data_IF_224111701250
#
_entry.id   IF_224111701250
#
_cell.length_a   1.000
_cell.length_b   1.000
_cell.length_c   1.000
_cell.angle_alpha   90.00
_cell.angle_beta   90.00
_cell.angle_gamma   90.00
#
_symmetry.space_group_name_H-M   'P 1'
#
loop_
_entity.id
_entity.type
_entity.pdbx_description
1 polymer ?
#
# COMPACT_ATOMS: atom_id res chain seq x y z
N UNK A 1 28.35 -32.31 -8.82
CA UNK A 1 29.32 -33.44 -8.28
C UNK A 1 28.82 -33.30 -6.63
N UNK A 2 28.10 -34.04 -6.14
CA UNK A 2 27.35 -34.00 -4.70
C UNK A 2 28.76 -34.56 -3.96
N UNK A 3 29.24 -33.68 -3.48
CA UNK A 3 29.95 -34.48 -1.96
C UNK A 3 28.77 -34.63 -1.22
N UNK A 4 28.29 -35.90 -0.91
CA UNK A 4 27.90 -36.54 0.40
C UNK A 4 28.16 -35.78 1.54
N UNK A 5 27.85 -35.45 2.45
CA UNK A 5 28.12 -35.69 3.96
C UNK A 5 28.44 -36.88 4.69
N UNK A 6 29.52 -37.72 3.72
CA UNK A 6 29.97 -39.12 4.06
C UNK A 6 30.40 -39.57 5.10
N UNK A 7 30.78 -38.76 6.40
CA UNK A 7 30.63 -38.89 7.54
C UNK A 7 29.90 -38.38 8.51
N UNK A 8 28.46 -39.38 8.84
CA UNK A 8 27.55 -38.76 9.88
C UNK A 8 28.03 -38.71 11.61
N UNK A 9 29.18 -38.03 12.09
CA UNK A 9 28.99 -37.72 12.82
C UNK A 9 27.77 -37.19 14.08
N UNK A 10 27.12 -37.29 14.99
CA UNK A 10 26.31 -36.17 15.28
C UNK A 10 26.42 -35.63 16.36
N UNK A 11 27.62 -35.36 17.17
CA UNK A 11 28.13 -35.10 18.35
C UNK A 11 29.10 -34.25 17.70
N UNK A 12 28.93 -32.94 18.53
CA UNK A 12 29.95 -31.94 18.25
C UNK A 12 31.18 -32.04 18.82
N UNK A 13 31.59 -33.20 19.69
CA UNK A 13 33.13 -33.85 19.98
C UNK A 13 33.74 -34.42 19.10
N UNK A 14 33.06 -34.25 17.41
CA UNK A 14 34.03 -34.53 16.29
C UNK A 14 35.06 -33.27 15.81
N UNK A 15 34.28 -32.25 16.04
CA UNK A 15 35.25 -30.74 15.91
C UNK A 15 36.85 -31.07 17.52
N UNK A 16 36.63 -31.53 18.16
CA UNK A 16 37.96 -32.04 19.52
C UNK A 16 39.16 -33.07 18.65
N UNK A 17 38.33 -33.95 17.67
CA UNK A 17 39.42 -34.81 17.39
C UNK A 17 40.22 -34.41 15.76
N UNK A 18 39.59 -33.66 15.16
CA UNK A 18 39.61 -32.73 14.00
C UNK A 18 40.56 -31.29 14.62
N UNK A 19 40.70 -31.12 15.79
CA UNK A 19 41.64 -30.07 16.02
C UNK A 19 42.61 -30.78 17.01
N UNK A 20 42.05 -31.71 17.88
CA UNK A 20 44.02 -32.67 17.60
C UNK A 20 44.56 -33.14 16.68
N UNK A 21 44.07 -33.63 15.88
CA UNK A 21 44.96 -34.08 14.93
C UNK A 21 45.53 -32.55 14.56
N UNK A 22 45.09 -31.76 13.70
CA UNK A 22 45.39 -30.35 13.60
C UNK A 22 46.62 -30.06 14.31
N UNK A 23 46.81 -29.95 15.78
CA UNK A 23 47.23 -29.55 16.68
C UNK A 23 48.92 -30.33 16.28
N UNK A 24 48.66 -31.72 16.38
CA UNK A 24 49.64 -32.72 16.04
C UNK A 24 50.49 -32.35 15.09
N UNK A 25 49.97 -32.33 13.75
CA UNK A 25 50.31 -31.93 12.21
C UNK A 25 51.25 -30.65 12.59
N UNK A 26 50.92 -29.83 13.48
CA UNK A 26 51.78 -28.50 13.68
C UNK A 26 52.56 -28.35 14.35
N UNK A 27 52.47 -28.93 15.65
CA UNK A 27 53.61 -29.45 16.49
C UNK A 27 54.91 -30.11 16.08
N UNK A 28 54.61 -30.96 14.85
CA UNK A 28 54.87 -32.60 14.53
C UNK A 28 55.46 -32.55 13.53
N UNK A 29 54.82 -32.34 12.56
CA UNK A 29 54.89 -32.59 10.92
C UNK A 29 55.23 -31.09 10.51
N UNK A 30 55.53 -30.36 11.05
CA UNK A 30 55.98 -28.96 10.49
C UNK A 30 57.33 -29.11 9.66
N UNK A 31 58.22 -29.69 10.12
CA UNK A 31 59.30 -30.07 8.97
C UNK A 31 59.02 -30.79 7.70
N UNK A 32 58.58 -31.85 8.03
CA UNK A 32 57.81 -32.32 6.79
C UNK A 32 56.50 -31.48 6.02
N UNK A 33 55.99 -30.86 6.28
CA UNK A 33 55.03 -29.89 5.70
C UNK A 33 56.07 -28.86 4.47
N UNK A 34 57.40 -28.48 5.51
CA UNK A 34 58.19 -27.52 4.79
C UNK A 34 58.64 -27.95 3.23
N UNK A 35 58.61 -29.08 2.90
CA UNK A 35 59.18 -29.78 1.88
C UNK A 35 57.82 -29.77 0.46
N UNK A 36 57.07 -29.65 1.24
CA UNK A 36 55.87 -29.75 -0.16
C UNK A 36 56.15 -28.51 -1.32
N UNK A 37 55.88 -29.20 -2.03
CA UNK A 37 56.25 -28.12 -3.25
C UNK A 37 55.06 -27.21 -3.84
N UNK A 38 55.13 -26.25 -3.96
CA UNK A 38 53.96 -25.06 -3.83
C UNK A 38 52.61 -25.34 -5.01
N UNK A 39 53.57 -25.67 -5.98
CA UNK A 39 52.11 -26.51 -7.19
C UNK A 39 51.38 -27.19 -6.51
N UNK A 40 51.67 -27.86 -5.56
CA UNK A 40 50.44 -29.10 -4.95
C UNK A 40 49.92 -28.33 -4.25
N UNK A 41 49.89 -27.41 -3.40
CA UNK A 41 49.42 -26.30 -2.81
C UNK A 41 48.51 -25.76 -3.69
N UNK A 42 48.82 -24.93 -4.99
CA UNK A 42 48.12 -24.41 -5.76
C UNK A 42 47.37 -24.98 -6.55
N UNK A 43 47.27 -26.09 -6.70
CA UNK A 43 46.84 -27.41 -7.60
C UNK A 43 45.60 -27.90 -6.81
N UNK A 44 45.38 -27.89 -5.38
CA UNK A 44 44.56 -27.99 -4.14
C UNK A 44 43.93 -27.00 -4.21
N UNK A 45 44.19 -25.49 -3.99
CA UNK A 45 43.71 -24.40 -3.63
C UNK A 45 43.01 -24.78 -5.16
N UNK A 46 42.88 -24.44 -6.62
CA UNK A 46 42.56 -24.43 -7.50
C UNK A 46 41.40 -25.38 -7.83
N UNK A 47 41.45 -26.64 -7.66
CA UNK A 47 40.23 -27.57 -7.42
C UNK A 47 39.64 -27.60 -6.46
N UNK A 48 39.99 -26.86 -5.70
CA UNK A 48 38.38 -26.64 -3.83
C UNK A 48 37.60 -25.28 -4.34
N UNK A 49 38.27 -24.03 -5.12
CA UNK A 49 37.68 -22.81 -5.28
C UNK A 49 37.13 -23.29 -7.00
N UNK A 50 37.80 -23.81 -7.50
CA UNK A 50 36.86 -24.57 -8.84
C UNK A 50 35.59 -24.73 -8.87
N UNK A 51 35.24 -25.66 -7.75
CA UNK A 51 34.22 -26.19 -7.52
C UNK A 51 33.01 -25.28 -6.46
N UNK A 52 33.86 -23.99 -6.06
CA UNK A 52 33.02 -22.82 -6.05
C UNK A 52 32.07 -22.03 -6.88
N UNK A 53 32.73 -21.96 -8.00
CA UNK A 53 32.58 -21.50 -8.82
C UNK A 53 30.80 -21.92 -9.37
N UNK A 54 29.67 -20.42 -9.10
CA UNK A 54 28.42 -21.10 -9.67
C UNK A 54 28.63 -20.88 -10.97
N UNK A 55 27.75 -21.85 -11.45
CA UNK A 55 27.45 -22.89 -12.84
C UNK A 55 26.66 -21.63 -13.62
N UNK A 56 27.34 -21.22 -14.88
CA UNK A 56 26.59 -20.51 -15.70
C UNK A 56 25.10 -20.30 -16.27
N UNK A 57 24.87 -21.75 -16.08
CA UNK A 57 23.36 -22.18 -16.16
C UNK A 57 22.54 -21.69 -14.82
N UNK A 58 23.00 -20.95 -13.74
CA UNK A 58 22.28 -20.53 -12.43
C UNK A 58 22.43 -18.96 -12.45
N UNK A 59 23.50 -18.30 -13.56
CA UNK A 59 23.37 -17.02 -13.67
C UNK A 59 22.05 -16.67 -14.63
N UNK A 60 22.35 -17.60 -15.75
CA UNK A 60 20.87 -17.63 -16.95
C UNK A 60 19.28 -17.83 -16.07
N UNK A 61 18.99 -18.31 -15.21
CA UNK A 61 18.07 -18.40 -14.21
C UNK A 61 17.53 -17.14 -13.37
N UNK A 62 18.38 -16.78 -13.00
CA UNK A 62 18.51 -15.43 -12.02
C UNK A 62 18.09 -14.16 -13.24
N UNK A 63 18.98 -14.15 -13.94
CA UNK A 63 18.03 -13.13 -15.48
C UNK A 63 16.77 -13.52 -15.59
N UNK A 64 16.30 -14.52 -15.58
CA UNK A 64 14.32 -15.07 -16.02
C UNK A 64 13.47 -14.93 -14.91
N UNK A 65 14.25 -15.60 -13.47
CA UNK A 65 13.45 -14.94 -12.19
C UNK A 65 13.45 -13.37 -11.81
N UNK A 66 14.38 -12.71 -11.75
CA UNK A 66 14.37 -11.45 -11.45
C UNK A 66 15.67 -10.59 -11.84
N UNK A 67 15.65 -10.18 -13.26
CA UNK A 67 16.22 -9.35 -13.81
C UNK A 67 17.22 -8.09 -12.88
N UNK A 68 16.84 -7.29 -11.90
CA UNK A 68 17.85 -6.41 -11.28
C UNK A 68 18.87 -7.63 -10.20
N UNK A 69 18.23 -8.63 -9.55
CA UNK A 69 19.22 -10.03 -8.91
C UNK A 69 20.68 -10.15 -9.69
N UNK A 70 20.26 -10.57 -11.21
CA UNK A 70 21.29 -10.75 -12.32
C UNK A 70 22.25 -9.22 -12.04
N UNK A 71 21.79 -8.37 -12.14
CA UNK A 71 22.58 -7.21 -12.26
C UNK A 71 23.43 -7.04 -10.84
N UNK A 72 22.95 -7.11 -9.38
CA UNK A 72 23.00 -6.96 -8.43
C UNK A 72 24.31 -7.68 -8.51
N UNK A 73 23.98 -8.64 -8.91
CA UNK A 73 25.40 -10.21 -8.74
C UNK A 73 26.69 -9.94 -9.80
N UNK A 74 26.01 -9.42 -10.92
CA UNK A 74 27.36 -8.40 -12.13
C UNK A 74 27.91 -7.88 -11.82
N UNK A 75 27.15 -6.70 -10.80
CA UNK A 75 28.02 -5.37 -9.96
C UNK A 75 29.36 -6.03 -9.23
N UNK A 76 28.47 -6.80 -8.67
CA UNK A 76 29.21 -6.88 -7.10
C UNK A 76 30.22 -8.09 -7.83
N UNK A 77 30.12 -9.17 -8.90
CA UNK A 77 31.73 -9.76 -9.22
C UNK A 77 32.73 -8.86 -9.68
N UNK A 78 32.27 -7.85 -10.53
CA UNK A 78 33.18 -6.83 -11.16
C UNK A 78 33.96 -6.31 -10.54
N UNK A 79 32.89 -5.37 -8.98
CA UNK A 79 33.21 -4.84 -7.84
C UNK A 79 34.55 -6.03 -6.95
N UNK A 80 34.10 -7.24 -7.01
CA UNK A 80 35.31 -8.18 -6.18
C UNK A 80 36.64 -7.94 -6.69
N UNK A 81 36.23 -8.12 -8.27
CA UNK A 81 37.67 -8.60 -8.94
C UNK A 81 38.38 -7.18 -9.38
N UNK A 82 38.02 -6.20 -9.08
CA UNK A 82 38.47 -4.99 -9.58
C UNK A 82 38.92 -3.94 -8.15
N UNK A 83 38.44 -4.19 -7.21
CA UNK A 83 38.77 -3.83 -5.94
C UNK A 83 38.84 -4.55 -4.92
N UNK A 84 37.76 -4.55 -3.42
CA UNK A 84 38.52 -5.41 -2.46
C UNK A 84 37.23 -5.91 -2.09
N UNK A 85 37.10 -7.18 -1.36
CA UNK A 85 36.05 -7.98 -1.17
C UNK A 85 35.40 -7.23 -0.40
N UNK A 86 35.07 -5.88 0.67
CA UNK A 86 34.69 -5.01 1.47
C UNK A 86 33.68 -4.45 0.77
N UNK A 87 34.44 -3.81 -0.44
CA UNK A 87 33.60 -2.66 -1.02
C UNK A 87 32.51 -3.16 -2.19
N UNK A 88 32.81 -4.57 -2.27
CA UNK A 88 31.84 -5.15 -3.39
C UNK A 88 30.36 -5.83 -2.35
N UNK A 89 30.52 -6.46 -1.22
CA UNK A 89 29.67 -6.03 -0.25
C UNK A 89 28.90 -5.08 -0.23
N UNK A 90 29.55 -4.39 0.09
CA UNK A 90 28.49 -2.49 0.29
C UNK A 90 27.96 -2.50 -0.98
N UNK A 91 28.43 -2.26 -1.62
CA UNK A 91 28.26 -1.87 -3.41
C UNK A 91 26.84 -2.88 -3.60
N UNK A 92 26.90 -4.00 -3.21
CA UNK A 92 25.38 -5.18 -3.14
C UNK A 92 24.50 -4.90 -2.41
N UNK A 93 24.75 -4.72 -1.14
CA UNK A 93 23.83 -4.56 -0.27
C UNK A 93 23.68 -3.14 -0.52
N UNK A 94 23.63 -1.72 -1.26
CA UNK A 94 23.23 -0.50 -1.22
C UNK A 94 22.53 -0.80 -2.46
N UNK A 95 22.78 -1.23 -3.68
CA UNK A 95 21.67 -1.41 -4.70
C UNK A 95 20.62 -2.70 -4.07
N UNK A 96 20.91 -3.80 -3.83
CA UNK A 96 19.80 -4.01 -3.29
C UNK A 96 18.95 -3.15 -2.64
N UNK A 97 19.12 -2.78 -1.36
CA UNK A 97 18.36 -1.96 -0.63
C UNK A 97 17.72 -0.76 -1.65
N UNK A 98 18.69 -0.30 -2.61
CA UNK A 98 17.55 0.66 -3.68
C UNK A 98 16.88 0.21 -4.39
N UNK A 99 17.09 -0.98 -5.32
CA UNK A 99 15.78 -1.38 -5.88
C UNK A 99 14.78 -1.95 -5.18
N UNK A 100 14.59 -2.47 -3.48
CA UNK A 100 13.62 -2.57 -2.72
C UNK A 100 12.97 -1.28 -2.69
N UNK A 101 13.23 -0.24 -2.42
CA UNK A 101 12.75 0.45 -1.90
C UNK A 101 12.21 1.35 -2.98
N UNK A 102 12.95 1.64 -4.53
CA UNK A 102 12.00 2.27 -5.44
C UNK A 102 11.18 0.91 -5.76
N UNK A 103 11.45 -0.25 -6.03
CA UNK A 103 10.23 -1.29 -6.48
C UNK A 103 8.73 -1.23 -5.44
N UNK A 104 8.98 -0.92 -3.68
CA UNK A 104 8.36 -0.37 -3.15
C UNK A 104 7.54 0.63 -3.15
N UNK A 105 8.13 1.73 -3.42
CA UNK A 105 7.73 3.34 -3.92
C UNK A 105 6.92 3.33 -5.17
N UNK A 106 7.18 2.92 -6.26
CA UNK A 106 6.73 2.47 -7.85
C UNK A 106 5.51 1.50 -7.43
N UNK A 107 5.28 0.81 -6.25
CA UNK A 107 4.04 0.04 -6.47
C UNK A 107 2.76 0.34 -7.46
N UNK A 108 2.42 0.02 -8.52
CA UNK A 108 1.29 0.48 -8.74
C UNK A 108 -0.12 0.37 -8.04
N UNK A 109 -1.02 1.21 -8.11
CA UNK A 109 -2.84 1.57 -7.25
C UNK A 109 -3.14 1.07 -8.75
N UNK A 110 -4.58 0.47 -8.38
CA UNK A 110 -5.66 -0.12 -9.40
C UNK A 110 -7.15 0.56 -8.94
N UNK A 111 -7.92 0.85 -9.92
CA UNK A 111 -9.45 1.26 -9.80
C UNK A 111 -10.23 -0.08 -10.51
N UNK A 112 -10.57 -0.03 -9.40
CA UNK A 112 -11.43 -1.67 -9.66
C UNK A 112 -12.86 -1.09 -10.21
N UNK A 113 -13.38 -1.36 -11.54
CA UNK A 113 -15.00 -2.00 -11.86
C UNK A 113 -15.40 -3.08 -11.70
N UNK A 114 -16.99 -3.37 -11.24
CA UNK A 114 -17.64 -4.16 -10.95
C UNK A 114 -18.08 -4.68 -12.30
N UNK A 115 -18.15 -6.24 -12.31
CA UNK A 115 -18.59 -7.27 -12.83
C UNK A 115 -19.42 -8.31 -12.21
N UNK A 116 -20.31 -8.18 -12.95
CA UNK A 116 -21.27 -9.79 -12.29
C UNK A 116 -21.52 -11.07 -13.00
N UNK A 117 -20.52 -12.20 -12.54
CA UNK A 117 -20.50 -13.17 -12.63
C UNK A 117 -21.07 -14.19 -12.21
N UNK A 118 -21.84 -14.94 -12.23
CA UNK A 118 -22.39 -16.40 -12.02
C UNK A 118 -23.77 -16.53 -12.80
N UNK A 119 -24.46 -18.21 -13.04
CA UNK A 119 -25.91 -18.41 -13.47
C UNK A 119 -26.79 -17.79 -12.74
N UNK A 120 -27.22 -18.35 -11.82
CA UNK A 120 -28.82 -18.14 -11.05
C UNK A 120 -28.48 -17.37 -9.68
N UNK A 121 -27.51 -17.46 -9.66
CA UNK A 121 -26.35 -16.27 -8.17
C UNK A 121 -25.41 -15.46 -8.63
N UNK A 122 -25.71 -14.39 -9.15
CA UNK A 122 -24.86 -13.80 -9.96
C UNK A 122 -23.89 -13.08 -8.40
N UNK A 123 -22.79 -13.06 -8.58
CA UNK A 123 -21.52 -12.52 -7.60
C UNK A 123 -21.07 -11.68 -8.18
N UNK A 124 -20.78 -10.19 -7.40
CA UNK A 124 -19.98 -9.37 -8.26
C UNK A 124 -18.43 -9.79 -8.20
N UNK A 125 -18.14 -9.46 -8.58
CA UNK A 125 -16.65 -9.23 -8.93
C UNK A 125 -15.75 -8.37 -9.41
N UNK A 126 -14.79 -7.72 -8.41
CA UNK A 126 -14.34 -6.20 -8.41
C UNK A 126 -12.89 -6.48 -8.91
N UNK A 127 -12.57 -5.97 -11.00
CA UNK A 127 -10.96 -6.56 -10.94
C UNK A 127 -10.84 -5.01 -11.68
N UNK A 128 -9.18 -4.84 -11.93
CA UNK A 128 -8.94 -3.70 -11.97
C UNK A 128 -9.20 -3.32 -13.39
N UNK A 129 -9.57 -1.91 -13.79
CA UNK A 129 -10.10 -1.38 -15.15
C UNK A 129 -8.71 -0.58 -15.80
N UNK A 130 -7.27 -0.86 -15.49
CA UNK A 130 -5.92 0.19 -15.70
C UNK A 130 -5.82 -0.84 -16.68
N UNK A 131 -5.97 -2.03 -16.77
CA UNK A 131 -5.14 -3.28 -18.03
C UNK A 131 -6.31 -3.63 -18.78
N UNK A 132 -6.44 -3.37 -20.34
CA UNK A 132 -7.75 -3.72 -20.79
C UNK A 132 -7.14 -5.04 -21.47
N UNK A 133 -5.67 -5.27 -21.31
CA UNK A 133 -5.17 -7.11 -21.54
C UNK A 133 -5.56 -8.24 -21.08
N UNK A 134 -5.40 -7.48 -19.74
CA UNK A 134 -5.70 -9.07 -19.41
C UNK A 134 -6.85 -9.49 -19.41
N UNK A 135 -7.97 -9.11 -19.52
CA UNK A 135 -9.71 -10.04 -19.17
C UNK A 135 -10.01 -8.89 -20.73
N UNK A 136 -10.11 -9.35 -22.08
CA UNK A 136 -10.53 -9.01 -23.78
C UNK A 136 -11.98 -9.44 -23.15
N UNK A 137 -12.43 -10.43 -22.83
CA UNK A 137 -13.46 -10.58 -23.03
C UNK A 137 -14.95 -10.09 -21.99
N UNK A 138 -14.50 -9.50 -20.61
CA UNK A 138 -14.82 -8.57 -19.86
C UNK A 138 -14.31 -7.27 -19.59
N UNK A 139 -15.50 -5.99 -19.79
CA UNK A 139 -15.19 -4.46 -19.55
C UNK A 139 -15.35 -4.58 -18.37
N UNK A 140 -15.05 -3.98 -17.15
CA UNK A 140 -15.01 -3.52 -15.97
C UNK A 140 -15.62 -2.17 -16.20
N UNK A 141 -16.70 -1.88 -15.34
CA UNK A 141 -17.39 -0.76 -15.38
C UNK A 141 -17.51 -0.26 -14.01
N UNK A 142 -17.37 1.37 -13.84
CA UNK A 142 -17.55 1.58 -12.64
C UNK A 142 -19.20 0.88 -11.93
N UNK A 143 -19.15 0.95 -10.43
CA UNK A 143 -20.66 0.28 -9.88
C UNK A 143 -21.19 1.18 -9.68
N UNK A 144 -21.23 2.28 -9.73
CA UNK A 144 -22.10 3.43 -9.37
C UNK A 144 -21.82 4.76 -10.34
N UNK A 145 -22.52 5.63 -10.87
CA UNK A 145 -22.20 7.04 -11.09
C UNK A 145 -21.63 7.89 -10.21
N UNK A 146 -20.49 8.14 -9.93
CA UNK A 146 -19.50 9.06 -8.69
C UNK A 146 -19.27 8.49 -7.85
N UNK A 147 -19.03 6.99 -7.72
CA UNK A 147 -18.78 5.81 -6.42
C UNK A 147 -17.21 5.36 -7.13
N UNK A 148 -15.78 5.31 -6.68
CA UNK A 148 -14.71 4.99 -7.18
C UNK A 148 -14.67 3.67 -5.73
N UNK A 149 -13.55 2.60 -6.68
CA UNK A 149 -12.94 1.73 -5.55
C UNK A 149 -11.71 2.08 -6.24
N UNK A 150 -10.53 2.07 -5.53
CA UNK A 150 -9.69 2.11 -5.45
C UNK A 150 -8.65 1.05 -4.45
N UNK A 151 -7.79 0.10 -5.12
CA UNK A 151 -7.06 -0.99 -4.57
C UNK A 151 -5.64 -0.23 -4.40
N UNK A 152 -4.73 -0.82 -3.38
CA UNK A 152 -3.50 -0.69 -3.11
C UNK A 152 -2.89 -2.17 -3.13
N UNK A 153 -1.80 -1.98 -3.87
CA UNK A 153 -1.51 -3.52 -3.89
C UNK A 153 -0.26 -3.88 -3.55
N UNK A 154 0.32 -3.06 -2.32
CA UNK A 154 1.29 -3.31 -1.86
C UNK A 154 0.41 -2.39 -0.14
N UNK A 155 1.67 -2.50 0.55
CA UNK A 155 1.60 -1.59 1.83
C UNK A 155 1.40 -0.21 1.49
N UNK A 156 0.41 1.02 2.32
CA UNK A 156 0.40 2.25 2.01
C UNK A 156 1.18 2.74 3.15
N UNK A 157 2.24 3.23 2.91
CA UNK A 157 3.41 4.09 3.61
C UNK A 157 4.22 5.58 3.02
N UNK A 158 4.87 5.94 3.69
CA UNK A 158 5.39 7.42 3.55
C UNK A 158 6.29 7.27 1.91
N UNK A 159 7.07 6.20 1.18
CA UNK A 159 6.96 6.45 -0.05
C UNK A 159 6.60 6.29 -1.22
N UNK A 160 5.20 5.43 -1.09
CA UNK A 160 4.29 5.34 -1.53
C UNK A 160 2.75 6.12 -2.03
N UNK A 161 2.76 6.79 -0.49
CA UNK A 161 1.24 7.46 -0.42
C UNK A 161 0.98 8.14 -1.12
N UNK A 162 2.03 9.02 -1.62
CA UNK A 162 1.86 10.20 -2.83
C UNK A 162 1.41 9.33 -4.55
N UNK A 163 2.44 8.28 -4.67
CA UNK A 163 2.16 8.10 -6.03
C UNK A 163 0.76 6.97 -5.94
N UNK A 164 0.33 6.83 -4.70
CA UNK A 164 -0.87 6.02 -4.51
C UNK A 164 -2.31 7.11 -5.05
N UNK A 165 -2.78 8.02 -4.19
CA UNK A 165 -3.03 8.78 -3.89
C UNK A 165 -2.72 9.82 -5.31
N UNK A 166 -2.02 10.45 -5.56
CA UNK A 166 -2.10 10.89 -7.05
C UNK A 166 -2.83 10.34 -8.29
N UNK A 167 -2.41 9.26 -7.75
CA UNK A 167 -2.93 8.28 -9.22
C UNK A 167 -4.47 7.88 -9.49
N UNK A 168 -4.91 7.77 -8.05
CA UNK A 168 -6.32 8.01 -7.66
C UNK A 168 -7.24 8.86 -7.72
N UNK A 169 -6.42 10.50 -7.40
CA UNK A 169 -7.15 11.35 -7.80
C UNK A 169 -6.94 11.79 -8.96
N UNK A 170 -6.12 11.96 -10.24
CA UNK A 170 -5.98 11.89 -11.17
C UNK A 170 -6.99 10.79 -12.08
N UNK A 171 -6.97 9.22 -11.71
CA UNK A 171 -8.30 8.63 -12.13
C UNK A 171 -9.62 9.15 -11.76
N UNK A 172 -9.92 9.42 -10.72
CA UNK A 172 -11.53 10.17 -10.49
C UNK A 172 -11.61 11.23 -11.04
N UNK A 173 -10.64 12.72 -11.46
CA UNK A 173 -10.69 13.84 -12.00
C UNK A 173 -11.21 13.25 -13.24
N UNK A 174 -10.31 12.28 -14.24
CA UNK A 174 -10.93 12.24 -15.39
C UNK A 174 -12.01 11.38 -15.81
N UNK A 175 -12.98 11.26 -14.75
CA UNK A 175 -14.34 10.61 -14.52
C UNK A 175 -15.42 10.94 -13.73
N UNK A 176 -14.87 12.30 -13.11
CA UNK A 176 -16.16 13.22 -12.33
C UNK A 176 -15.41 14.47 -12.84
N UNK A 177 -17.10 15.16 -13.13
CA UNK A 177 -16.96 16.28 -12.77
C UNK A 177 -17.08 17.49 -11.94
N UNK A 178 -16.65 19.03 -11.46
CA UNK A 178 -16.64 19.53 -10.81
C UNK A 178 -18.25 19.70 -10.47
N UNK A 179 -18.77 20.19 -8.82
CA UNK A 179 -19.90 20.13 -8.67
C UNK A 179 -20.33 21.88 -8.88
N UNK A 180 -19.96 22.77 -8.69
CA UNK A 180 -19.61 24.48 -8.65
C UNK A 180 -18.96 24.67 -10.17
N UNK A 181 -19.11 24.20 -11.19
CA UNK A 181 -17.74 25.05 -12.44
C UNK A 181 -18.07 26.32 -12.31
N UNK A 182 -18.33 26.92 -11.37
CA UNK A 182 -18.25 28.58 -11.28
C UNK A 182 -18.18 28.84 -10.07
N UNK A 183 -16.79 27.96 -9.36
CA UNK A 183 -16.79 28.03 -7.65
C UNK A 183 -16.40 29.53 -7.63
N UNK A 184 -15.65 30.22 -8.34
CA UNK A 184 -14.73 31.38 -7.85
C UNK A 184 -15.47 32.56 -9.41
N UNK A 185 -15.99 33.69 -8.57
CA UNK A 185 -16.89 35.05 -9.38
C UNK A 185 -15.48 35.69 -10.05
N UNK A 186 -14.32 35.44 -9.48
CA UNK A 186 -13.22 36.42 -9.98
C UNK A 186 -11.87 36.03 -9.81
N UNK A 187 -11.18 35.97 -10.76
CA UNK A 187 -9.89 34.92 -11.18
C UNK A 187 -8.84 35.73 -9.94
N UNK A 188 -8.95 36.63 -9.05
CA UNK A 188 -7.90 36.74 -8.14
C UNK A 188 -8.54 36.11 -7.42
N UNK A 189 -9.72 35.63 -6.65
CA UNK A 189 -9.78 34.68 -5.78
C UNK A 189 -10.19 33.51 -5.64
N UNK A 190 -9.23 32.96 -6.70
CA UNK A 190 -8.80 31.54 -7.20
C UNK A 190 -7.41 30.74 -6.53
N UNK A 191 -7.18 29.87 -6.11
CA UNK A 191 -6.03 29.53 -5.66
C UNK A 191 -5.08 29.07 -7.03
N UNK A 192 -3.70 29.94 -7.04
CA UNK A 192 -3.11 29.60 -7.72
C UNK A 192 -2.82 28.23 -8.26
N UNK A 193 -2.70 27.09 -7.85
CA UNK A 193 -2.94 25.90 -8.08
C UNK A 193 -4.44 25.38 -8.39
N UNK A 194 -4.92 25.78 -8.95
CA UNK A 194 -5.98 25.91 -9.77
C UNK A 194 -6.25 25.61 -11.27
N UNK A 195 -6.38 24.60 -11.77
CA UNK A 195 -6.29 24.95 -13.64
C UNK A 195 -7.42 25.41 -14.28
N UNK A 196 -7.59 26.80 -14.67
CA UNK A 196 -8.28 27.00 -15.44
C UNK A 196 -9.90 26.21 -15.72
N UNK A 197 -11.07 26.39 -15.87
CA UNK A 197 -12.26 25.77 -16.34
C UNK A 197 -11.99 26.80 -17.27
N UNK A 198 -11.27 26.41 -18.74
CA UNK A 198 -10.77 27.43 -19.58
C UNK A 198 -12.57 27.72 -20.41
N UNK A 199 -12.65 29.06 -21.16
CA UNK A 199 -13.81 28.90 -21.91
C UNK A 199 -14.06 28.13 -22.98
N UNK A 200 -13.05 26.84 -23.16
CA UNK A 200 -12.99 25.59 -23.94
C UNK A 200 -13.00 24.65 -22.71
N UNK A 201 -14.00 24.89 -22.07
CA UNK A 201 -14.96 23.74 -21.02
C UNK A 201 -14.75 22.64 -22.06
N UNK A 202 -14.62 21.46 -22.31
CA UNK A 202 -14.21 20.02 -22.95
C UNK A 202 -15.74 19.77 -23.20
N UNK A 203 -16.58 20.04 -24.37
CA UNK A 203 -18.23 19.49 -24.35
C UNK A 203 -18.35 18.40 -23.66
N UNK A 204 -17.83 17.53 -22.97
CA UNK A 204 -18.38 16.06 -22.35
C UNK A 204 -17.97 16.30 -20.83
N UNK A 205 -17.41 17.65 -20.62
CA UNK A 205 -17.08 17.62 -18.76
C UNK A 205 -18.74 17.31 -18.47
N UNK A 206 -19.82 17.69 -18.87
CA UNK A 206 -20.99 18.13 -18.46
C UNK A 206 -21.86 16.95 -18.19
N UNK A 207 -21.57 15.62 -18.88
CA UNK A 207 -22.33 14.18 -18.88
C UNK A 207 -20.97 13.68 -17.58
N UNK A 208 -20.03 14.03 -17.32
CA UNK A 208 -19.59 13.30 -16.07
C UNK A 208 -20.07 12.97 -14.81
N UNK A 209 -20.24 12.16 -14.04
CA UNK A 209 -21.22 11.80 -13.16
C UNK A 209 -20.29 13.47 -12.13
N UNK A 210 -20.72 13.52 -10.67
CA UNK A 210 -20.60 14.02 -9.70
C UNK A 210 -19.73 13.01 -8.81
N UNK A 211 -19.21 13.06 -8.06
CA UNK A 211 -17.96 12.40 -7.07
C UNK A 211 -19.06 12.36 -6.01
N UNK A 212 -19.39 11.39 -5.37
CA UNK A 212 -20.06 10.86 -4.00
C UNK A 212 -19.70 10.24 -3.25
N UNK A 213 -18.91 9.02 -3.72
CA UNK A 213 -17.99 7.70 -2.89
C UNK A 213 -16.82 7.54 -3.08
N UNK A 214 -15.64 7.23 -1.88
CA UNK A 214 -14.86 6.46 -2.49
C UNK A 214 -14.80 5.17 -1.69
N UNK A 215 -14.28 4.34 -2.38
CA UNK A 215 -14.37 2.87 -1.34
C UNK A 215 -12.62 2.63 -1.84
N UNK A 216 -11.87 2.10 -0.16
CA UNK A 216 -10.58 2.16 -0.67
C UNK A 216 -10.32 0.40 -0.42
N UNK A 217 -9.94 -0.25 -1.45
CA UNK A 217 -9.80 -1.79 -1.21
C UNK A 217 -8.19 -1.32 0.48
N UNK A 218 -8.10 -2.06 1.50
CA UNK A 218 -6.95 -2.25 2.18
C UNK A 218 -6.65 -3.77 2.24
N UNK A 219 -7.09 -4.26 1.13
CA UNK A 219 -6.42 -5.75 1.51
C UNK A 219 -5.26 -6.37 1.49
N UNK A 220 -4.18 -5.46 0.40
CA UNK A 220 -2.80 -5.45 0.70
C UNK A 220 -2.03 -4.94 1.75
N UNK A 221 -3.20 -3.54 2.41
CA UNK A 221 -1.98 -2.48 3.85
C UNK A 221 -1.84 -3.39 4.70
N UNK A 222 -1.04 -3.76 5.20
CA UNK A 222 -0.65 -4.02 6.68
C UNK A 222 -0.38 -3.66 7.63
N UNK A 223 -0.28 -2.22 7.04
CA UNK A 223 0.70 -0.81 8.44
C UNK A 223 0.33 0.32 7.48
N UNK A 224 0.04 0.84 8.16
CA UNK A 224 0.04 2.69 7.84
C UNK A 224 0.96 3.21 8.36
N UNK A 225 1.76 4.57 8.13
CA UNK A 225 2.31 5.60 8.75
C UNK A 225 1.67 7.05 9.10
N UNK A 226 2.48 7.28 9.64
CA UNK A 226 1.62 9.23 9.84
C UNK A 226 1.93 9.64 8.88
N UNK A 227 2.60 9.99 7.90
CA UNK A 227 2.61 10.42 6.64
C UNK A 227 1.64 10.08 5.65
N UNK A 228 1.34 8.85 5.32
CA UNK A 228 0.44 8.13 4.81
C UNK A 228 -1.13 8.51 5.30
N UNK A 229 -1.29 8.43 6.43
CA UNK A 229 -2.77 8.81 6.76
C UNK A 229 -3.05 10.54 6.34
N UNK A 230 -1.99 10.57 6.68
CA UNK A 230 -1.78 12.57 6.43
C UNK A 230 -2.36 13.13 4.90
N UNK A 231 -1.47 12.05 3.94
CA UNK A 231 -1.83 12.17 2.72
C UNK A 231 -3.23 11.75 2.30
N UNK A 232 -3.58 10.85 3.03
CA UNK A 232 -5.27 10.73 2.61
C UNK A 232 -5.95 11.67 3.43
N UNK A 233 -5.86 12.70 4.65
CA UNK A 233 -6.45 13.69 5.04
C UNK A 233 -6.67 14.73 3.55
N UNK A 234 -5.72 14.88 3.42
CA UNK A 234 -5.10 15.87 2.28
C UNK A 234 -6.61 15.74 1.30
N UNK A 235 -5.92 14.11 0.60
CA UNK A 235 -6.72 13.93 -0.47
C UNK A 235 -8.42 14.33 -0.16
N UNK A 236 -8.82 13.80 1.34
CA UNK A 236 -10.29 14.00 1.35
C UNK A 236 -11.02 15.39 0.92
N UNK A 237 -9.97 16.52 1.54
CA UNK A 237 -9.99 17.93 1.34
C UNK A 237 -10.18 18.51 0.06
N UNK A 238 -8.73 17.75 -0.09
CA UNK A 238 -8.84 18.35 -2.34
C UNK A 238 -10.43 17.69 -2.78
N UNK A 239 -10.40 16.53 -2.65
CA UNK A 239 -11.73 15.92 -2.95
C UNK A 239 -13.21 16.52 -2.74
N UNK A 240 -13.08 17.09 -1.52
CA UNK A 240 -14.52 17.68 -0.97
C UNK A 240 -14.24 18.51 -1.58
N UNK A 241 -13.52 19.46 -1.49
CA UNK A 241 -13.34 20.92 -2.54
C UNK A 241 -14.20 20.67 -3.73
N UNK A 242 -13.59 19.75 -4.50
CA UNK A 242 -14.33 19.44 -5.85
C UNK A 242 -15.79 19.18 -5.93
N UNK A 243 -16.29 18.32 -4.55
CA UNK A 243 -17.30 17.92 -5.26
C UNK A 243 -18.65 18.78 -4.45
N UNK A 244 -18.36 19.97 -3.60
CA UNK A 244 -18.91 20.81 -3.30
C UNK A 244 -20.23 21.67 -3.57
N UNK A 245 -21.36 21.49 -2.37
CA UNK A 245 -21.97 21.03 -1.45
C UNK A 245 -21.62 19.68 -0.67
N UNK A 246 -22.13 18.59 -1.93
CA UNK A 246 -21.66 17.69 -0.94
C UNK A 246 -20.37 16.60 -0.54
N UNK A 247 -20.14 16.38 0.29
CA UNK A 247 -19.12 15.79 0.69
C UNK A 247 -19.09 14.39 0.25
N UNK A 248 -17.83 13.82 -0.32
CA UNK A 248 -17.55 12.57 -0.61
C UNK A 248 -17.30 11.65 0.29
N UNK A 249 -17.63 10.50 0.38
CA UNK A 249 -18.00 9.56 1.83
C UNK A 249 -16.64 8.72 1.62
N UNK A 250 -15.69 8.59 2.56
CA UNK A 250 -14.50 7.81 2.32
C UNK A 250 -15.10 6.61 3.27
N UNK A 251 -15.15 5.37 2.72
CA UNK A 251 -15.24 3.85 2.76
C UNK A 251 -13.90 2.89 2.78
N UNK A 252 -13.81 2.42 4.08
CA UNK A 252 -12.56 1.76 3.85
C UNK A 252 -13.24 -0.25 3.91
N UNK A 253 -12.47 -0.75 3.12
CA UNK A 253 -12.45 -2.71 2.89
C UNK A 253 -11.63 -3.25 3.54
N UNK A 254 -11.93 -4.55 3.83
CA UNK A 254 -10.66 -5.40 4.52
C UNK A 254 -9.38 -5.06 4.89
N UNK A 255 -10.10 -3.46 6.11
CA UNK A 255 -8.90 -3.38 7.06
C UNK A 255 -8.80 -4.25 8.31
N UNK A 256 -7.39 -5.27 8.41
CA UNK A 256 -7.44 -6.07 8.50
C UNK A 256 -6.58 -5.67 10.03
N UNK A 257 -5.43 -4.75 10.34
CA UNK A 257 -4.81 -4.55 11.37
C UNK A 257 -5.85 -3.39 12.47
N UNK A 258 -5.81 -3.51 12.98
CA UNK A 258 -6.44 -2.75 14.68
C UNK A 258 -5.72 -1.26 14.51
N UNK A 259 -4.54 -1.47 14.40
CA UNK A 259 -3.75 0.02 14.33
C UNK A 259 -3.95 0.62 12.99
N UNK A 260 -3.70 0.13 12.05
CA UNK A 260 -4.47 1.25 11.23
C UNK A 260 -5.66 1.18 11.15
N UNK A 261 -6.41 0.53 11.62
CA UNK A 261 -7.95 0.95 11.58
C UNK A 261 -7.89 1.85 13.00
N UNK A 262 -7.09 2.27 13.95
CA UNK A 262 -6.89 3.06 14.94
C UNK A 262 -6.48 4.19 14.55
N UNK A 263 -5.23 4.28 13.75
CA UNK A 263 -4.88 5.13 12.38
C UNK A 263 -5.70 5.97 11.77
N UNK A 264 -6.62 5.20 11.15
CA UNK A 264 -7.60 6.49 10.26
C UNK A 264 -8.66 6.93 11.00
N UNK A 265 -9.39 6.46 12.13
CA UNK A 265 -10.17 6.71 12.73
C UNK A 265 -10.01 8.08 13.45
N UNK A 266 -8.13 7.90 14.25
CA UNK A 266 -7.44 9.15 14.73
C UNK A 266 -7.83 10.52 13.51
N UNK A 267 -7.13 10.07 12.59
CA UNK A 267 -7.60 11.02 11.27
C UNK A 267 -9.22 11.67 10.81
N UNK A 268 -10.07 11.25 11.95
CA UNK A 268 -11.67 11.12 11.53
C UNK A 268 -12.22 10.62 10.47
N UNK A 269 -11.42 9.56 9.72
CA UNK A 269 -12.10 8.40 9.04
C UNK A 269 -13.27 7.45 9.48
N UNK A 270 -14.13 7.22 9.14
CA UNK A 270 -15.09 5.71 9.45
C UNK A 270 -16.10 6.34 10.56
N UNK A 271 -16.11 7.74 10.40
CA UNK A 271 -18.03 8.56 10.71
C UNK A 271 -18.22 9.76 9.72
N UNK A 272 -19.76 9.51 9.41
CA UNK A 272 -20.02 10.92 8.86
C UNK A 272 -19.50 12.25 9.34
N UNK A 273 -18.98 13.25 8.20
CA UNK A 273 -18.40 14.44 8.41
C UNK A 273 -19.28 15.37 9.76
N UNK A 274 -20.61 15.16 9.69
CA UNK A 274 -21.56 15.72 10.37
C UNK A 274 -21.34 15.27 12.01
N UNK A 275 -20.48 14.65 12.08
CA UNK A 275 -20.37 14.05 14.03
C UNK A 275 -18.35 14.02 13.83
N UNK A 276 -18.16 15.30 13.49
CA UNK A 276 -16.75 15.45 13.79
C UNK A 276 -16.46 16.40 14.95
N UNK A 277 -17.65 16.20 16.10
CA UNK A 277 -17.18 16.64 16.94
C UNK A 277 -16.23 15.43 17.79
N UNK A 278 -15.10 15.27 17.74
CA UNK A 278 -13.68 14.28 18.37
C UNK A 278 -14.25 13.88 19.41
N UNK A 279 -14.70 12.42 19.70
CA UNK A 279 -15.16 11.94 20.92
C UNK A 279 -14.32 12.50 21.92
N UNK A 280 -14.93 13.33 22.98
CA UNK A 280 -13.52 13.20 24.06
C UNK A 280 -13.41 11.82 24.48
N UNK A 281 -12.78 10.77 24.17
CA UNK A 281 -11.86 9.45 24.78
C UNK A 281 -11.88 9.32 25.97
N UNK A 282 -12.88 9.30 26.51
CA UNK A 282 -13.28 8.77 28.32
C UNK A 282 -12.24 8.20 28.61
N UNK A 283 -11.19 8.58 29.73
CA UNK A 283 -9.78 8.29 29.91
C UNK A 283 -10.12 6.60 30.04
N UNK A 284 -9.25 5.83 29.37
CA UNK A 284 -8.34 4.26 30.34
C UNK A 284 -7.72 3.79 29.13
N UNK A 285 -6.05 4.72 29.24
CA UNK A 285 -4.82 4.19 28.90
C UNK A 285 -4.06 4.59 27.72
N UNK A 286 -3.18 5.55 27.75
CA UNK A 286 -2.10 5.99 26.73
C UNK A 286 -1.94 7.02 26.19
N UNK A 287 -1.42 7.95 27.36
CA UNK A 287 -0.73 9.62 26.25
C UNK A 287 -0.07 9.15 25.58
N UNK A 288 -0.77 10.14 24.42
CA UNK A 288 0.92 10.54 23.58
C UNK A 288 0.47 12.31 23.52
N UNK A 289 1.32 12.64 24.10
CA UNK A 289 1.44 14.07 24.07
C UNK A 289 2.23 14.43 22.75
N UNK A 290 1.70 15.48 22.01
CA UNK A 290 1.94 16.17 20.51
C UNK A 290 1.52 16.04 19.50
N UNK A 291 0.72 16.84 19.02
CA UNK A 291 0.96 17.74 18.14
C UNK A 291 -0.02 18.64 17.84
N UNK A 292 0.42 19.90 18.34
CA UNK A 292 -0.44 21.16 17.71
C UNK A 292 0.18 21.62 16.49
N UNK A 293 0.08 21.85 15.07
CA UNK A 293 -0.57 23.14 14.99
C UNK A 293 -1.37 23.17 13.54
N UNK A 294 -2.34 23.58 13.07
CA UNK A 294 -2.77 24.16 11.79
C UNK A 294 -3.21 25.29 12.49
N UNK A 295 -2.59 26.11 11.78
CA UNK A 295 -2.68 27.47 12.11
C UNK A 295 -3.34 28.06 10.86
N UNK A 296 -5.17 28.38 10.52
CA UNK A 296 -5.48 29.52 10.03
C UNK A 296 -6.63 30.23 10.68
N UNK A 297 -6.25 31.44 10.99
CA UNK A 297 -7.57 32.67 11.34
C UNK A 297 -8.43 32.87 10.35
N UNK A 298 -9.56 32.58 10.79
CA UNK A 298 -10.57 33.67 10.04
C UNK A 298 -11.81 33.78 10.79
N UNK A 299 -11.49 35.05 12.41
CA UNK A 299 -12.36 35.22 12.97
C UNK A 299 -13.92 35.23 12.10
N UNK A 300 -15.24 34.50 12.70
CA UNK A 300 -16.34 34.30 12.27
C UNK A 300 -16.93 34.18 13.79
N UNK A 301 -17.41 35.10 14.87
CA UNK A 301 -18.37 34.52 15.60
C UNK A 301 -19.42 34.30 15.10
N UNK A 302 -19.83 32.61 15.39
CA UNK A 302 -21.32 32.32 15.25
C UNK A 302 -21.30 31.22 16.47
N UNK A 303 -22.51 32.14 17.06
CA UNK A 303 -22.79 31.29 18.44
C UNK A 303 -23.04 30.04 18.91
N UNK A 304 -22.33 29.56 19.72
CA UNK A 304 -22.01 28.07 20.42
C UNK A 304 -24.02 27.56 20.42
N UNK A 305 -24.77 26.64 19.33
CA UNK A 305 -25.79 26.07 19.38
C UNK A 305 -25.11 24.60 19.13
N UNK A 306 -25.25 23.74 20.67
CA UNK A 306 -24.75 22.33 19.98
C UNK A 306 -26.34 21.95 19.31
N UNK A 307 -26.14 22.01 18.05
CA UNK A 307 -27.04 21.49 17.06
C UNK A 307 -26.19 19.90 16.67
N UNK A 308 -27.02 18.66 17.16
CA UNK A 308 -27.71 17.66 16.66
C UNK A 308 -25.87 16.25 16.46
N UNK A 309 -25.88 15.74 17.52
CA UNK A 309 -25.26 14.60 17.64
C UNK A 309 -26.53 13.55 17.84
N UNK A 310 -28.10 13.73 17.82
CA UNK A 310 -29.55 13.34 17.45
C UNK A 310 -29.37 12.77 16.55
N UNK A 311 -28.87 13.34 14.99
CA UNK A 311 -29.40 12.60 13.42
C UNK A 311 -28.39 11.74 13.58
N UNK A 312 -27.62 11.45 13.92
CA UNK A 312 -26.41 10.38 13.57
C UNK A 312 -26.73 9.05 14.17
N UNK A 313 -27.21 9.61 15.35
CA UNK A 313 -27.72 8.32 16.34
C UNK A 313 -28.81 7.99 15.73
N UNK A 314 -29.77 8.64 15.40
CA UNK A 314 -31.50 8.38 14.13
C UNK A 314 -31.17 7.44 13.04
N UNK A 315 -30.07 8.01 12.24
CA UNK A 315 -29.53 7.46 11.00
C UNK A 315 -29.00 6.05 11.14
N UNK A 316 -27.92 5.48 12.25
CA UNK A 316 -27.74 4.42 13.16
C UNK A 316 -28.45 3.49 13.29
N UNK A 317 -29.64 3.71 14.10
CA UNK A 317 -30.90 3.57 14.54
C UNK A 317 -32.28 2.69 13.70
N UNK A 318 -31.49 3.95 12.92
CA UNK A 318 -33.01 3.27 11.31
C UNK A 318 -31.87 2.13 10.71
N UNK A 319 -31.28 2.10 10.41
CA UNK A 319 -30.37 0.90 9.70
C UNK A 319 -30.76 0.33 10.61
N UNK A 320 -30.14 0.33 12.00
CA UNK A 320 -30.25 -1.19 12.45
C UNK A 320 -31.90 -2.05 12.43
N UNK A 321 -33.08 -1.29 12.08
CA UNK A 321 -34.05 -1.65 12.20
C UNK A 321 -34.70 -2.32 10.63
N UNK A 322 -33.71 -2.13 9.73
CA UNK A 322 -33.86 -2.16 8.80
C UNK A 322 -33.38 -3.52 8.03
N UNK A 323 -32.75 -4.12 8.76
CA UNK A 323 -31.96 -5.16 8.67
C UNK A 323 -32.78 -6.49 8.44
N UNK A 324 -33.55 -7.15 7.73
CA UNK A 324 -34.12 -8.15 7.35
C UNK A 324 -33.35 -9.29 7.91
N UNK A 325 -33.13 -10.56 9.01
CA UNK A 325 -32.64 -11.71 8.76
C UNK A 325 -31.56 -12.58 7.83
N UNK A 326 -30.87 -12.07 6.94
CA UNK A 326 -30.95 -13.03 5.82
C UNK A 326 -29.53 -12.96 5.52
N UNK A 327 -28.69 -11.71 5.68
CA UNK A 327 -27.48 -11.26 5.83
C UNK A 327 -26.65 -10.49 7.13
N UNK A 328 -25.78 -11.35 7.54
CA UNK A 328 -24.95 -10.64 8.94
C UNK A 328 -23.73 -10.01 8.37
N UNK A 329 -24.03 -9.36 7.82
CA UNK A 329 -22.20 -8.40 7.50
C UNK A 329 -22.19 -7.92 9.37
N UNK A 330 -20.72 -8.34 9.02
CA UNK A 330 -20.30 -7.89 10.07
C UNK A 330 -19.81 -6.46 10.40
N UNK A 331 -21.26 -5.61 10.54
CA UNK A 331 -20.96 -4.20 10.44
C UNK A 331 -20.32 -4.11 12.26
N UNK A 332 -19.25 -3.18 12.00
CA UNK A 332 -18.47 -2.46 12.87
C UNK A 332 -19.36 -1.64 13.25
N UNK A 333 -20.41 -2.03 14.76
CA UNK A 333 -21.40 -0.96 15.29
C UNK A 333 -20.85 0.20 15.71
N UNK A 334 -19.91 0.04 16.07
CA UNK A 334 -19.26 2.17 15.87
C UNK A 334 -18.67 2.40 15.27
N UNK A 335 -18.57 2.27 13.97
CA UNK A 335 -17.67 3.08 13.10
C UNK A 335 -18.56 2.18 11.48
N UNK A 336 -19.31 2.90 11.12
CA UNK A 336 -20.30 2.77 9.71
C UNK A 336 -19.62 2.54 8.81
N UNK A 337 -18.36 3.31 8.23
CA UNK A 337 -17.73 3.54 6.64
C UNK A 337 -16.72 2.14 6.86
N UNK A 338 -16.48 1.61 7.80
CA UNK A 338 -15.32 0.21 7.96
C UNK A 338 -15.96 -0.98 7.58
N UNK A 339 -15.18 -1.58 6.50
CA UNK A 339 -16.35 -3.11 6.19
C UNK A 339 -15.51 -3.98 5.90
N UNK A 340 -16.04 -4.89 6.38
CA UNK A 340 -15.45 -6.30 6.40
C UNK A 340 -14.90 -6.54 4.36
N UNK A 341 -16.25 -6.36 3.80
CA UNK A 341 -15.28 -6.30 2.18
C UNK A 341 -16.12 -5.53 1.53
N UNK A 342 -15.61 -5.35 0.59
CA UNK A 342 -16.04 -4.30 -0.84
C UNK A 342 -17.39 -4.07 -0.98
N UNK A 343 -18.57 -5.60 -1.01
CA UNK A 343 -20.02 -5.40 -1.03
C UNK A 343 -20.59 -4.87 -0.15
N UNK A 344 -20.43 -5.26 1.58
CA UNK A 344 -20.99 -4.35 2.62
C UNK A 344 -20.65 -2.97 2.25
N UNK A 345 -19.49 -2.83 1.77
CA UNK A 345 -19.57 -1.06 1.87
C UNK A 345 -19.89 -0.52 0.13
N UNK A 346 -20.05 -0.94 -0.71
CA UNK A 346 -21.18 -0.68 -1.73
C UNK A 346 -22.50 -0.59 -1.80
N UNK A 347 -22.72 -1.39 -0.35
CA UNK A 347 -24.65 -1.74 -0.36
C UNK A 347 -24.69 -0.23 0.78
N UNK A 348 -23.97 0.29 1.44
CA UNK A 348 -23.83 1.18 2.28
C UNK A 348 -24.00 2.39 1.39
N UNK A 349 -22.82 2.84 0.80
CA UNK A 349 -23.13 3.66 -0.33
C UNK A 349 -24.35 4.04 -1.48
N UNK A 350 -24.71 2.33 -1.51
CA UNK A 350 -26.32 2.31 -2.16
C UNK A 350 -27.39 3.24 -1.56
N UNK A 351 -27.48 2.48 0.19
CA UNK A 351 -28.47 3.46 0.92
C UNK A 351 -28.16 4.76 0.66
N UNK A 352 -26.79 5.14 0.91
CA UNK A 352 -26.60 6.90 1.19
C UNK A 352 -27.43 7.43 -0.46
N UNK A 353 -26.81 7.02 -1.61
CA UNK A 353 -27.26 7.43 -2.83
C UNK A 353 -29.09 7.34 -2.77
N UNK A 354 -29.27 6.47 -2.34
CA UNK A 354 -31.10 6.21 -2.37
C UNK A 354 -31.34 7.50 -1.56
N UNK A 355 -31.09 7.83 -0.35
CA UNK A 355 -31.46 8.97 0.38
C UNK A 355 -31.27 10.46 0.19
N UNK A 356 -30.08 10.59 -0.95
CA UNK A 356 -29.75 11.45 -1.83
C UNK A 356 -29.64 11.51 -3.29
N UNK A 357 -30.71 11.03 -4.06
CA UNK A 357 -30.58 11.37 -5.03
C UNK A 357 -29.85 12.54 -5.69
N UNK A 358 -29.43 12.67 -7.16
CA UNK A 358 -28.90 13.70 -7.74
C UNK A 358 -30.00 14.55 -8.06
#
# INVERSE_FOLDING_TARGET
MHLPNRQKTRTPLAGVTTAIVVLVAIYALTTVIFYIPHASLASVIIHAVGDLIVAPNTLYQFRRISPPDAVIFAVGLVVAITNTIPNSIYATVCISIAVLIFRHAKAPGHSLGQIWIGGQKQRPLFLPMDDPDAYPDMKPENPRPGVFIYRFSEGFNYPNASHYTEAMVQSIFKRTRRTNAHAHVTKGDRPWNDPESGRKANSGEEDLPLLRAVILDFSAVNNVDVTSVQNLVDVRNLLNLRAAPVEVQFHFGHVRNRWTKRALAAAGFGYPTSCTAMPIIDGKDVEVSGIQECGHRHDVEIGKEAISCKRAEQWVESEKNTCNETSRSVKSANRPFFHADLMSALETVDAYLSTNPA
#
